data_IF_964404975662
#
_entry.id   IF_964404975662
#
_cell.length_a   1.000
_cell.length_b   1.000
_cell.length_c   1.000
_cell.angle_alpha   90.00
_cell.angle_beta   90.00
_cell.angle_gamma   90.00
#
_symmetry.space_group_name_H-M   'P 1'
#
loop_
_entity.id
_entity.type
_entity.pdbx_description
1 polymer ?
#
# COMPACT_ATOMS: atom_id res chain seq x y z
N UNK A 1 15.79 -11.17 -11.48
CA UNK A 1 15.20 -10.52 -12.67
C UNK A 1 14.12 -9.75 -12.09
N UNK A 2 14.24 -8.75 -11.41
CA UNK A 2 13.09 -7.70 -11.26
C UNK A 2 12.80 -7.12 -11.89
N UNK A 3 11.79 -6.63 -13.22
CA UNK A 3 11.80 -5.75 -13.77
C UNK A 3 11.67 -4.61 -13.21
N UNK A 4 12.34 -3.36 -12.81
CA UNK A 4 11.94 -2.06 -12.37
C UNK A 4 11.72 -1.57 -13.67
N UNK A 5 10.66 -1.30 -13.78
CA UNK A 5 10.19 -0.14 -14.98
C UNK A 5 9.42 0.73 -14.53
N UNK A 6 10.46 1.87 -14.12
CA UNK A 6 9.69 3.17 -13.42
C UNK A 6 8.71 3.83 -14.57
N UNK A 7 7.94 3.94 -14.42
CA UNK A 7 7.06 5.50 -14.94
C UNK A 7 6.51 6.42 -13.89
N UNK A 8 6.86 8.12 -13.70
CA UNK A 8 6.21 8.58 -12.58
C UNK A 8 5.06 8.92 -12.72
N UNK A 9 4.12 9.20 -12.18
CA UNK A 9 3.01 9.74 -11.80
C UNK A 9 2.33 10.54 -10.68
N UNK A 10 2.81 11.69 -10.78
CA UNK A 10 2.56 12.89 -9.36
C UNK A 10 1.00 12.29 -8.83
N UNK A 11 1.03 11.61 -8.10
CA UNK A 11 -0.60 11.27 -7.15
C UNK A 11 -0.59 13.01 -6.71
N UNK A 12 -1.37 13.73 -6.89
CA UNK A 12 -2.38 14.96 -6.39
C UNK A 12 -3.54 14.17 -5.14
N UNK A 13 -3.01 15.05 -4.20
CA UNK A 13 -4.18 14.78 -3.10
C UNK A 13 -5.61 16.04 -3.81
N UNK A 14 -6.51 14.94 -3.66
CA UNK A 14 -7.83 15.90 -3.90
C UNK A 14 -8.34 16.78 -2.05
N UNK A 15 -8.52 17.77 -2.07
CA UNK A 15 -9.06 17.75 -0.83
C UNK A 15 -10.26 17.03 0.24
N UNK A 16 -10.93 16.29 -0.45
CA UNK A 16 -11.41 15.16 -0.04
C UNK A 16 -11.51 14.07 0.43
N UNK A 17 -10.02 13.27 0.06
CA UNK A 17 -9.39 11.91 0.44
C UNK A 17 -9.84 10.85 -0.58
N UNK A 18 -10.68 11.45 -1.60
CA UNK A 18 -11.15 10.45 -2.47
C UNK A 18 -9.52 10.06 -3.68
N UNK A 19 -9.92 8.86 -3.89
CA UNK A 19 -8.73 7.64 -4.81
C UNK A 19 -8.45 8.09 -5.87
N UNK A 20 -7.51 9.39 -6.42
CA UNK A 20 -7.34 9.49 -7.93
C UNK A 20 -6.91 8.46 -8.36
N UNK A 21 -7.50 7.49 -9.17
CA UNK A 21 -6.82 6.25 -10.05
C UNK A 21 -6.41 5.44 -9.08
N UNK A 22 -7.49 4.62 -8.21
CA UNK A 22 -7.37 3.68 -7.29
C UNK A 22 -5.63 3.33 -6.17
N UNK A 23 -4.86 4.15 -7.28
CA UNK A 23 -4.00 4.09 -6.09
C UNK A 23 -3.36 4.72 -4.62
N UNK A 24 -2.85 3.43 -3.71
CA UNK A 24 -2.42 4.61 -2.38
C UNK A 24 -1.67 5.35 -2.37
N UNK A 25 -1.69 6.55 -2.11
CA UNK A 25 -0.96 7.91 -2.13
C UNK A 25 0.57 7.32 -1.52
N UNK A 26 1.40 7.90 -2.18
CA UNK A 26 2.77 8.00 -1.58
C UNK A 26 2.79 8.14 0.29
N UNK A 27 3.57 7.83 0.92
CA UNK A 27 4.06 8.14 2.17
C UNK A 27 4.96 8.61 2.26
N UNK A 28 5.17 10.13 2.53
CA UNK A 28 6.74 10.75 2.22
C UNK A 28 7.62 10.52 3.26
N UNK A 29 8.57 10.71 3.40
CA UNK A 29 9.69 10.98 4.69
C UNK A 29 10.05 11.87 5.82
N UNK A 30 9.83 11.58 7.15
CA UNK A 30 10.01 12.30 8.12
C UNK A 30 11.39 12.98 7.99
N UNK A 31 11.46 14.13 8.42
CA UNK A 31 12.98 15.14 7.89
C UNK A 31 14.16 14.47 8.45
N UNK A 32 14.16 13.62 9.42
CA UNK A 32 15.10 12.59 9.99
C UNK A 32 14.99 11.77 9.84
N UNK A 33 14.33 11.09 8.78
CA UNK A 33 14.52 9.49 8.42
C UNK A 33 15.98 9.48 8.14
N UNK A 34 16.29 7.83 8.50
CA UNK A 34 18.12 7.79 8.28
C UNK A 34 18.11 7.19 6.71
N UNK A 35 17.23 6.43 6.29
CA UNK A 35 17.25 6.23 4.47
C UNK A 35 16.63 7.22 3.46
N UNK A 36 17.03 8.24 3.33
CA UNK A 36 16.22 9.19 2.00
C UNK A 36 17.30 8.87 0.96
N UNK A 37 16.89 8.28 -0.42
CA UNK A 37 17.17 8.54 -1.44
C UNK A 37 17.06 9.65 -2.58
N UNK A 38 17.82 9.79 -3.61
CA UNK A 38 17.34 11.06 -4.60
C UNK A 38 15.68 11.04 -4.78
N UNK A 39 15.41 10.09 -4.83
CA UNK A 39 13.69 9.71 -5.51
C UNK A 39 13.07 10.09 -4.79
N UNK A 40 13.16 9.76 -3.46
CA UNK A 40 12.57 9.96 -2.57
C UNK A 40 11.73 11.32 -1.75
N UNK A 41 10.26 11.54 -1.82
CA UNK A 41 9.74 12.80 -1.18
C UNK A 41 10.15 12.83 0.02
N UNK A 42 10.18 13.92 0.56
CA UNK A 42 10.21 14.60 2.35
C UNK A 42 9.15 15.37 2.76
N UNK A 43 8.63 15.32 4.10
CA UNK A 43 7.76 16.39 4.49
C UNK A 43 9.17 17.75 4.91
N UNK A 44 8.88 18.87 4.91
CA UNK A 44 8.94 19.75 5.82
C UNK A 44 9.11 19.41 7.56
N UNK A 45 10.19 20.11 8.05
CA UNK A 45 9.90 20.40 9.36
C UNK A 45 8.88 20.65 9.91
N UNK A 46 8.34 21.95 9.06
CA UNK A 46 6.81 22.68 9.95
C UNK A 46 6.02 21.39 9.73
N UNK A 47 6.49 20.85 8.21
CA UNK A 47 4.69 20.05 8.40
C UNK A 47 5.02 18.78 9.45
N UNK A 48 6.34 17.97 9.10
CA UNK A 48 6.44 17.31 10.36
C UNK A 48 5.83 17.50 11.57
N UNK A 49 6.55 18.80 12.36
CA UNK A 49 5.97 19.04 13.84
C UNK A 49 4.26 18.78 13.66
N UNK A 50 3.48 19.73 12.76
CA UNK A 50 2.45 19.86 12.69
C UNK A 50 1.26 18.46 12.23
N UNK A 51 2.09 17.79 11.75
CA UNK A 51 1.49 16.09 11.86
C UNK A 51 1.62 15.68 13.50
N UNK A 52 2.89 15.46 14.04
CA UNK A 52 3.57 14.67 15.00
C UNK A 52 2.68 15.47 16.11
N UNK A 53 1.72 17.02 16.18
CA UNK A 53 1.02 17.22 17.14
C UNK A 53 -0.18 16.80 16.99
N UNK A 54 -0.54 16.82 15.95
CA UNK A 54 -2.06 16.45 15.67
C UNK A 54 -3.13 16.20 16.60
N UNK A 55 -2.64 15.08 17.02
CA UNK A 55 -3.32 13.99 18.05
C UNK A 55 -2.60 12.84 18.48
N UNK A 56 -3.44 12.21 19.36
CA UNK A 56 -2.74 10.42 18.98
C UNK A 56 -2.22 10.03 18.44
N UNK A 57 -1.06 9.21 17.56
CA UNK A 57 -0.47 8.57 16.45
C UNK A 57 -0.67 7.31 16.71
N UNK A 58 -0.83 6.16 15.84
CA UNK A 58 -0.60 5.28 15.82
C UNK A 58 0.46 5.23 14.80
N UNK A 59 1.77 4.28 15.43
CA UNK A 59 2.78 3.91 14.50
C UNK A 59 2.90 2.59 14.42
N UNK A 60 3.29 1.50 13.20
CA UNK A 60 3.12 0.20 12.74
C UNK A 60 4.18 -0.05 12.38
N UNK A 61 4.61 -1.07 12.19
CA UNK A 61 5.93 -1.68 11.82
C UNK A 61 5.40 -1.63 10.12
N UNK A 62 6.56 -1.34 9.58
CA UNK A 62 6.79 -0.98 7.89
C UNK A 62 7.38 -2.74 7.33
N UNK A 63 6.48 -3.38 6.72
CA UNK A 63 7.19 -4.73 5.95
C UNK A 63 7.46 -4.54 5.15
N UNK A 64 8.83 -4.94 4.59
CA UNK A 64 9.28 -4.58 2.79
C UNK A 64 9.06 -6.08 2.36
N UNK A 65 7.49 -5.78 1.24
CA UNK A 65 6.71 -6.72 0.83
C UNK A 65 6.58 -5.83 -0.12
N UNK A 66 5.65 -6.36 -1.16
CA UNK A 66 4.66 -5.98 -2.24
C UNK A 66 3.64 -5.07 -2.21
N UNK A 67 3.27 -4.22 -2.05
CA UNK A 67 1.99 -2.72 -2.19
C UNK A 67 0.88 -3.76 -2.99
N UNK A 68 0.39 -4.06 -2.52
CA UNK A 68 -0.95 -4.59 -2.98
C UNK A 68 -2.33 -4.28 -2.80
N UNK A 69 -3.82 -3.71 -3.51
CA UNK A 69 -4.91 -3.75 -3.30
C UNK A 69 -5.79 -4.79 -3.84
N UNK A 70 -6.96 -5.13 -2.95
CA UNK A 70 -7.61 -5.70 -3.17
C UNK A 70 -9.23 -5.31 -2.70
N UNK A 71 -9.57 -4.88 -4.42
CA UNK A 71 -11.17 -4.16 -4.90
C UNK A 71 -11.94 -5.14 -5.54
N UNK A 72 -13.53 -5.34 -5.32
CA UNK A 72 -14.58 -5.46 -6.30
C UNK A 72 -13.92 -7.05 -6.44
N UNK A 73 -13.42 -7.92 -5.67
CA UNK A 73 -12.65 -9.47 -5.57
C UNK A 73 -11.78 -9.73 -6.99
N UNK A 74 -11.26 -8.13 -6.96
CA UNK A 74 -9.77 -8.49 -7.97
C UNK A 74 -8.59 -8.26 -7.20
N UNK A 75 -7.28 -8.08 -7.18
CA UNK A 75 -6.37 -8.21 -6.93
C UNK A 75 -5.21 -7.40 -7.71
N UNK A 76 -4.60 -6.22 -7.35
CA UNK A 76 -3.58 -5.42 -7.54
C UNK A 76 -2.54 -4.66 -7.34
N UNK A 77 -1.23 -4.99 -8.04
CA UNK A 77 -0.49 -4.38 -7.34
C UNK A 77 -0.47 -2.98 -7.48
N UNK A 78 0.72 -2.65 -7.14
CA UNK A 78 1.23 -0.62 -6.94
C UNK A 78 0.46 -0.01 -8.08
N UNK A 79 0.78 -0.57 -9.04
CA UNK A 79 -0.25 -0.10 -10.70
C UNK A 79 -1.26 -0.66 -10.54
N UNK A 80 -2.47 0.15 -10.12
CA UNK A 80 -3.98 -0.06 -10.62
C UNK A 80 -4.09 -0.36 -12.00
N UNK A 81 -3.44 -0.20 -13.08
CA UNK A 81 -3.70 -0.65 -14.31
C UNK A 81 -4.40 -1.49 -14.66
N UNK A 82 -4.11 -3.04 -14.42
CA UNK A 82 -4.18 -4.26 -14.72
C UNK A 82 -4.37 -4.77 -13.08
N UNK A 83 -5.26 -5.89 -13.38
CA UNK A 83 -5.04 -7.37 -12.32
C UNK A 83 -4.27 -7.58 -12.01
N UNK A 84 -3.70 -7.96 -11.12
CA UNK A 84 -1.92 -8.66 -10.69
C UNK A 84 -2.18 -10.09 -11.67
N UNK A 85 -0.69 -10.50 -12.40
CA UNK A 85 -0.60 -11.74 -13.10
C UNK A 85 0.51 -12.38 -11.96
N UNK A 86 1.40 -11.69 -11.82
CA UNK A 86 2.88 -12.57 -11.56
C UNK A 86 1.79 -13.54 -10.38
N UNK A 87 3.34 -14.87 -9.99
CA UNK A 87 2.72 -15.76 -9.02
C UNK A 87 2.79 -15.43 -7.62
N UNK A 88 3.43 -14.78 -7.09
CA UNK A 88 3.14 -14.01 -5.86
C UNK A 88 2.27 -13.40 -5.39
N UNK A 89 1.46 -13.13 -6.48
CA UNK A 89 -0.45 -12.57 -5.95
C UNK A 89 -1.10 -14.32 -5.40
N UNK A 90 -0.77 -15.35 -6.20
CA UNK A 90 -1.64 -16.13 -6.03
C UNK A 90 -2.31 -16.41 -4.25
N UNK A 91 -1.71 -16.29 -3.27
CA UNK A 91 -2.12 -16.73 -1.76
C UNK A 91 -3.24 -15.30 -1.42
N UNK A 92 -2.83 -13.53 -2.16
CA UNK A 92 -3.90 -12.76 -2.14
C UNK A 92 -4.84 -13.22 -3.00
N UNK A 93 -5.12 -13.56 -4.16
CA UNK A 93 -6.19 -13.63 -4.90
C UNK A 93 -6.81 -14.91 -4.48
N UNK A 94 -6.14 -15.87 -3.64
CA UNK A 94 -7.05 -16.64 -2.87
C UNK A 94 -7.69 -15.96 -1.73
N UNK A 95 -7.05 -15.19 -0.48
CA UNK A 95 -7.68 -14.24 0.45
C UNK A 95 -8.77 -13.80 -0.31
N UNK A 96 -8.47 -12.50 -1.72
CA UNK A 96 -9.63 -12.14 -2.13
C UNK A 96 -10.84 -12.79 -2.06
N UNK A 97 -10.51 -14.06 -2.41
CA UNK A 97 -11.59 -15.09 -3.00
C UNK A 97 -12.77 -15.01 -1.53
N UNK A 98 -11.92 -15.00 -0.73
CA UNK A 98 -12.46 -15.65 0.93
C UNK A 98 -13.07 -14.61 1.39
N UNK A 99 -11.90 -13.18 1.40
CA UNK A 99 -13.21 -11.87 1.79
C UNK A 99 -14.44 -12.02 1.05
N UNK A 100 -14.62 -12.07 -0.53
CA UNK A 100 -15.98 -11.65 -1.28
C UNK A 100 -16.47 -12.76 -0.79
N UNK A 101 -16.60 -14.02 -0.61
CA UNK A 101 -17.47 -15.10 -0.06
C UNK A 101 -17.84 -15.13 1.12
N UNK A 102 -17.15 -14.63 2.07
CA UNK A 102 -17.95 -14.10 3.19
C UNK A 102 -18.53 -12.89 3.82
N UNK A 103 -18.85 -12.16 2.22
CA UNK A 103 -19.22 -11.03 2.32
C UNK A 103 -18.63 -9.78 3.12
N UNK A 104 -17.18 -9.98 3.49
CA UNK A 104 -16.61 -8.29 3.89
C UNK A 104 -16.10 -7.39 2.70
N UNK A 105 -16.30 -7.89 1.38
CA UNK A 105 -15.79 -6.98 0.01
C UNK A 105 -17.11 -6.46 -0.35
N UNK A 106 -17.11 -5.16 0.28
CA UNK A 106 -18.34 -3.89 0.28
C UNK A 106 -17.79 -3.20 -1.04
N UNK A 107 -18.79 -2.88 -1.85
CA UNK A 107 -18.53 -2.47 -3.37
C UNK A 107 -18.07 -0.69 -3.49
N UNK A 108 -17.06 -0.64 -4.25
CA UNK A 108 -16.03 0.58 -3.99
C UNK A 108 -15.04 0.82 -3.03
N UNK A 109 -15.00 -0.31 -1.51
CA UNK A 109 -13.97 -0.49 -1.11
C UNK A 109 -13.42 -0.86 -1.42
N UNK A 110 -11.84 -0.30 -1.06
CA UNK A 110 -10.34 -0.91 -1.64
C UNK A 110 -9.72 -1.43 -0.43
N UNK A 111 -9.07 -2.45 -0.06
CA UNK A 111 -8.38 -2.93 0.63
C UNK A 111 -7.00 -2.99 0.45
N UNK A 112 -6.04 -1.90 1.10
CA UNK A 112 -4.22 -1.67 1.22
C UNK A 112 -3.39 -2.20 2.15
N UNK A 113 -2.87 -3.51 1.23
CA UNK A 113 -1.81 -4.26 2.01
C UNK A 113 -0.38 -4.39 1.52
N UNK A 114 0.35 -5.00 2.18
CA UNK A 114 1.56 -5.59 1.70
C UNK A 114 1.82 -7.17 1.38
N UNK A 115 1.58 -7.83 0.24
CA UNK A 115 1.76 -8.51 0.09
C UNK A 115 3.62 -9.56 0.43
N UNK A 116 3.63 -10.63 0.93
CA UNK A 116 4.92 -10.90 1.43
C UNK A 116 4.69 -12.06 1.14
N UNK A 117 4.04 -13.02 0.13
CA UNK A 117 4.67 -13.92 -0.72
C UNK A 117 5.85 -14.22 -1.50
N UNK A 118 6.37 -12.78 -2.23
CA UNK A 118 7.16 -12.76 -2.70
C UNK A 118 8.67 -11.97 -1.46
N UNK A 119 10.09 -12.15 -2.02
CA UNK A 119 11.15 -11.97 -1.07
C UNK A 119 11.24 -10.71 -1.74
N UNK A 120 11.49 -9.57 -0.91
CA UNK A 120 12.02 -8.58 -1.54
C UNK A 120 13.28 -8.46 -1.17
N UNK A 121 13.72 -6.92 -0.21
CA UNK A 121 15.00 -6.82 0.25
C UNK A 121 15.27 -7.57 1.56
N UNK A 122 14.32 -7.98 2.29
CA UNK A 122 14.39 -8.82 3.52
C UNK A 122 13.70 -9.96 3.31
N UNK A 123 14.14 -10.78 3.68
CA UNK A 123 13.51 -12.14 3.87
C UNK A 123 13.36 -12.06 5.01
N UNK A 124 11.84 -13.22 5.10
CA UNK A 124 11.12 -13.38 6.77
C UNK A 124 10.68 -14.22 6.93
N UNK A 125 10.91 -15.37 7.94
CA UNK A 125 11.25 -16.28 8.59
C UNK A 125 9.95 -17.14 9.26
N UNK A 126 9.24 -16.06 9.80
CA UNK A 126 8.37 -16.20 10.85
C UNK A 126 6.95 -15.46 10.11
N UNK A 127 6.44 -15.37 9.15
CA UNK A 127 5.45 -14.28 9.10
C UNK A 127 3.82 -15.00 8.98
N UNK A 128 3.13 -14.82 9.76
CA UNK A 128 2.01 -15.26 10.44
C UNK A 128 1.01 -15.48 9.24
N UNK A 129 0.84 -14.47 8.14
CA UNK A 129 0.32 -13.99 6.90
C UNK A 129 1.27 -13.56 5.60
N UNK A 130 0.50 -13.76 4.18
CA UNK A 130 0.95 -14.07 2.82
C UNK A 130 0.56 -12.18 2.80
N UNK A 131 -0.54 -11.99 3.97
CA UNK A 131 -1.18 -10.39 3.17
C UNK A 131 -1.09 -9.48 4.74
N UNK A 132 -0.81 -8.15 5.12
CA UNK A 132 -0.68 -7.27 6.20
C UNK A 132 -1.91 -6.30 5.47
N UNK A 133 -2.76 -6.22 6.21
CA UNK A 133 -3.56 -5.02 5.93
C UNK A 133 -2.94 -3.49 6.19
N UNK A 134 -2.63 -2.91 6.06
CA UNK A 134 -2.55 -1.24 6.42
C UNK A 134 -3.35 -0.07 6.45
N UNK A 135 -4.53 -0.12 4.91
CA UNK A 135 -5.50 0.85 4.94
C UNK A 135 -6.76 0.25 4.35
N UNK A 136 -7.46 0.43 4.78
CA UNK A 136 -8.99 0.61 4.24
C UNK A 136 -9.64 1.67 3.38
N UNK A 137 -10.03 2.09 2.42
CA UNK A 137 -10.72 3.27 1.76
C UNK A 137 -11.76 2.88 1.01
N UNK A 138 -12.92 4.27 1.38
CA UNK A 138 -13.97 4.50 0.37
C UNK A 138 -13.55 4.90 -0.95
N UNK A 139 -14.00 4.88 -1.99
CA UNK A 139 -14.17 5.59 -3.20
C UNK A 139 -15.24 6.89 -3.33
N UNK A 140 -16.15 7.09 -2.09
CA UNK A 140 -16.87 7.79 -1.67
C UNK A 140 -16.40 9.10 -1.70
#
# INVERSE_FOLDING_TARGET
>A
DADVGASGGAGGETADGGIVGGRYPSTPHLPFSPEVHDDDTTVSDAAATALLTAGPIVVTEKLDGGNCCLRDGKVYARTHSHEATHASFSPIKELSARVVACGLAEPGVSLFGENMAGIHSIEYDDLGAFFYLFAVRDAA
#
